data_IF_063997684872
#
_entry.id   IF_063997684872
#
_cell.length_a   1.000
_cell.length_b   1.000
_cell.length_c   1.000
_cell.angle_alpha   90.00
_cell.angle_beta   90.00
_cell.angle_gamma   90.00
#
_symmetry.space_group_name_H-M   'P 1'
#
loop_
_entity.id
_entity.type
_entity.pdbx_description
1 polymer ?
#
# COMPACT_ATOMS: atom_id res chain seq x y z
N UNK A 1 13.36 -25.90 -5.63
CA UNK A 1 12.24 -24.94 -4.31
C UNK A 1 13.59 -23.59 -4.98
N UNK A 2 13.01 -22.76 -5.97
CA UNK A 2 13.70 -21.30 -5.41
C UNK A 2 14.67 -21.00 -4.24
N UNK A 3 15.57 -20.32 -4.51
CA UNK A 3 16.18 -19.84 -3.56
C UNK A 3 15.57 -18.25 -3.42
N UNK A 4 15.62 -18.07 -2.38
CA UNK A 4 15.33 -16.16 -2.04
C UNK A 4 16.44 -15.72 -2.08
N UNK A 5 16.44 -14.43 -2.18
CA UNK A 5 17.34 -13.54 -2.12
C UNK A 5 17.13 -12.29 -2.13
N UNK A 6 17.70 -11.21 -1.27
CA UNK A 6 17.62 -10.43 -0.87
C UNK A 6 18.42 -8.91 -1.69
N UNK A 7 17.63 -8.28 -2.62
CA UNK A 7 18.36 -7.58 -3.21
C UNK A 7 18.62 -6.24 -3.11
N UNK A 8 19.48 -5.31 -3.16
CA UNK A 8 19.86 -4.25 -2.46
C UNK A 8 18.75 -3.17 -3.52
N UNK A 9 18.73 -2.16 -3.23
CA UNK A 9 17.71 -0.76 -3.50
C UNK A 9 18.90 -0.71 -5.10
N UNK A 10 18.06 -0.90 -6.30
CA UNK A 10 18.56 -0.51 -7.72
C UNK A 10 19.28 0.94 -7.83
N UNK A 11 18.92 1.74 -6.52
CA UNK A 11 19.37 3.46 -6.90
C UNK A 11 19.39 3.91 -5.46
N UNK A 12 20.38 5.06 -5.12
CA UNK A 12 20.30 5.29 -3.83
C UNK A 12 19.22 6.10 -3.22
N UNK A 13 18.52 6.37 -4.13
CA UNK A 13 16.90 7.09 -3.57
C UNK A 13 15.98 6.22 -2.90
N UNK A 14 16.34 4.61 -3.43
CA UNK A 14 15.80 3.25 -3.04
C UNK A 14 15.92 3.35 -1.05
N UNK A 15 17.28 3.61 -0.69
CA UNK A 15 17.96 3.89 0.33
C UNK A 15 17.44 5.79 1.46
N UNK A 16 16.20 5.20 2.38
CA UNK A 16 16.21 5.94 3.17
C UNK A 16 15.04 6.04 3.96
N UNK A 17 15.19 7.40 4.90
CA UNK A 17 14.48 7.16 6.17
C UNK A 17 13.28 8.00 6.18
N UNK A 18 11.96 7.32 6.51
CA UNK A 18 10.93 7.63 6.31
C UNK A 18 10.28 7.95 7.56
N UNK A 19 9.84 9.11 8.22
CA UNK A 19 8.89 8.89 9.67
C UNK A 19 8.18 8.27 9.97
N UNK A 20 7.71 7.17 10.78
CA UNK A 20 6.72 6.08 11.18
C UNK A 20 5.41 7.59 11.87
N UNK A 21 4.43 7.10 11.56
CA UNK A 21 3.44 7.54 12.16
C UNK A 21 2.74 6.68 12.90
N UNK A 22 1.92 7.01 13.70
CA UNK A 22 1.59 6.39 14.94
C UNK A 22 0.49 5.23 14.51
N UNK A 23 -0.08 4.71 13.14
CA UNK A 23 -0.49 3.65 12.81
C UNK A 23 0.65 2.61 12.38
N UNK A 24 1.00 3.15 11.95
CA UNK A 24 2.27 2.23 11.52
C UNK A 24 3.09 1.29 12.80
N UNK A 25 3.36 2.08 13.79
CA UNK A 25 4.06 2.06 14.89
C UNK A 25 3.13 0.97 15.28
N UNK A 26 2.02 1.48 15.44
CA UNK A 26 0.99 0.67 16.45
C UNK A 26 0.84 -1.49 15.75
N UNK A 27 0.65 -0.92 14.18
CA UNK A 27 0.88 -2.49 13.46
C UNK A 27 2.31 -3.42 13.22
N UNK A 28 3.04 -2.63 13.46
CA UNK A 28 4.41 -3.45 13.82
C UNK A 28 4.37 -3.93 15.53
N UNK A 29 4.05 -2.89 16.43
CA UNK A 29 4.39 -3.42 17.57
C UNK A 29 2.91 -4.65 17.66
N UNK A 30 1.57 -4.72 17.28
CA UNK A 30 1.44 -5.76 17.18
C UNK A 30 1.99 -6.86 16.38
N UNK A 31 2.38 -6.79 15.57
CA UNK A 31 3.20 -8.09 14.83
C UNK A 31 4.28 -8.31 15.92
N UNK A 32 5.13 -7.81 16.29
CA UNK A 32 5.81 -8.29 17.16
C UNK A 32 5.34 -8.91 18.45
N UNK A 33 4.37 -8.74 18.94
CA UNK A 33 3.67 -9.31 20.41
C UNK A 33 3.15 -10.67 19.72
N UNK A 34 2.99 -10.57 17.97
CA UNK A 34 2.20 -11.98 17.65
C UNK A 34 3.11 -13.22 17.91
N UNK A 35 4.97 -12.62 17.15
CA UNK A 35 5.66 -13.19 17.15
C UNK A 35 6.65 -13.50 18.35
N UNK A 36 6.11 -12.46 19.44
CA UNK A 36 6.87 -13.09 20.38
C UNK A 36 6.35 -14.35 21.28
N UNK A 37 4.91 -14.30 20.86
CA UNK A 37 3.81 -15.43 21.51
C UNK A 37 3.61 -16.44 20.59
N UNK A 38 3.92 -16.76 19.43
CA UNK A 38 4.16 -17.83 18.43
C UNK A 38 5.60 -18.38 18.31
N UNK A 39 6.86 -17.11 18.04
CA UNK A 39 7.77 -17.27 17.99
C UNK A 39 7.99 -16.47 17.01
N UNK A 40 9.52 -16.04 16.70
CA UNK A 40 10.27 -15.48 16.04
C UNK A 40 10.86 -16.32 14.78
N UNK A 41 11.02 -15.44 14.07
CA UNK A 41 11.52 -16.11 12.07
C UNK A 41 12.80 -16.27 12.44
N UNK A 42 14.12 -17.75 12.12
CA UNK A 42 15.12 -17.96 12.52
C UNK A 42 15.63 -18.43 10.92
N UNK A 43 14.76 -17.58 10.09
CA UNK A 43 15.33 -18.13 8.52
C UNK A 43 16.13 -16.79 8.29
N UNK A 44 17.41 -17.02 7.53
CA UNK A 44 18.61 -16.24 7.17
C UNK A 44 18.87 -16.27 6.21
N UNK A 45 18.35 -15.28 4.90
CA UNK A 45 18.73 -14.93 3.70
C UNK A 45 19.76 -13.89 3.22
N UNK A 46 20.60 -14.29 2.30
CA UNK A 46 21.68 -13.95 2.51
C UNK A 46 22.55 -12.90 3.78
N UNK A 47 22.66 -13.77 4.39
CA UNK A 47 23.28 -13.00 5.78
C UNK A 47 22.44 -12.28 6.56
N UNK A 48 20.82 -11.86 6.26
CA UNK A 48 20.19 -10.92 6.96
C UNK A 48 18.92 -12.00 7.70
N UNK A 49 19.05 -12.00 8.77
CA UNK A 49 18.03 -12.13 9.71
C UNK A 49 17.15 -10.83 10.89
N UNK A 50 16.02 -11.97 11.55
CA UNK A 50 15.27 -10.97 12.41
C UNK A 50 14.05 -10.13 11.21
N UNK A 51 13.83 -11.38 10.17
CA UNK A 51 12.03 -10.33 9.58
C UNK A 51 11.23 -10.43 10.04
N UNK A 52 10.48 -9.10 9.92
CA UNK A 52 9.05 -8.83 10.96
C UNK A 52 7.80 -9.35 10.56
N UNK A 53 8.19 -9.51 8.81
CA UNK A 53 6.75 -10.26 8.65
C UNK A 53 7.08 -11.30 7.73
N UNK A 54 6.46 -12.40 8.87
CA UNK A 54 6.26 -13.49 8.27
C UNK A 54 5.30 -14.59 8.26
N UNK A 55 5.32 -15.89 7.61
CA UNK A 55 4.09 -16.94 7.42
C UNK A 55 3.85 -17.17 8.92
N UNK A 56 2.37 -17.88 8.70
CA UNK A 56 2.30 -19.08 10.51
C UNK A 56 3.47 -20.11 10.15
N UNK A 57 4.48 -20.31 9.67
CA UNK A 57 5.07 -20.87 9.52
C UNK A 57 6.46 -20.26 9.77
N UNK A 58 6.98 -19.19 10.29
CA UNK A 58 8.00 -18.59 10.61
C UNK A 58 9.04 -18.46 9.26
N UNK A 59 8.59 -18.53 7.64
CA UNK A 59 9.23 -18.12 7.08
C UNK A 59 9.07 -16.78 5.98
N UNK A 60 10.19 -16.02 5.68
CA UNK A 60 9.42 -15.10 4.93
C UNK A 60 8.46 -14.74 3.53
N UNK A 61 7.63 -13.85 3.60
CA UNK A 61 6.75 -14.10 2.57
C UNK A 61 7.62 -13.23 0.95
N UNK A 62 7.04 -13.86 0.24
CA UNK A 62 7.77 -13.57 -1.13
C UNK A 62 6.26 -12.88 -1.53
N UNK A 63 7.23 -12.09 -2.39
CA UNK A 63 5.78 -10.62 -3.23
C UNK A 63 4.66 -11.51 -3.66
N UNK A 64 5.07 -12.75 -4.28
CA UNK A 64 3.85 -13.57 -5.09
C UNK A 64 2.73 -13.86 -3.79
N UNK A 65 3.39 -14.38 -2.49
CA UNK A 65 2.55 -14.63 -0.92
C UNK A 65 1.75 -13.40 -0.97
N UNK A 66 2.34 -12.18 -1.14
CA UNK A 66 1.65 -10.80 -0.41
C UNK A 66 0.61 -10.53 -1.61
N UNK A 67 0.98 -10.93 -3.03
CA UNK A 67 -0.44 -10.50 -4.10
C UNK A 67 -1.34 -11.39 -3.82
N UNK A 68 -1.10 -12.26 -3.74
CA UNK A 68 -2.01 -13.69 -3.45
C UNK A 68 -2.84 -13.43 -2.47
N UNK A 69 -2.11 -12.90 -1.33
CA UNK A 69 -3.53 -12.62 0.18
C UNK A 69 -3.96 -11.08 -0.12
N UNK A 70 -3.59 -10.62 -0.99
CA UNK A 70 -4.34 -9.48 -1.43
C UNK A 70 -5.45 -10.12 -2.28
N UNK A 71 -5.49 -10.70 -3.56
CA UNK A 71 -6.37 -10.93 -4.51
C UNK A 71 -7.18 -12.10 -3.30
N UNK A 72 -7.16 -12.80 -2.69
CA UNK A 72 -7.64 -14.10 -2.04
C UNK A 72 -8.63 -13.14 -1.37
N UNK A 73 -8.22 -11.76 -0.14
CA UNK A 73 -9.10 -11.05 0.70
C UNK A 73 -9.95 -10.32 -0.37
N UNK A 74 -9.68 -9.62 -1.20
CA UNK A 74 -10.56 -8.96 -2.34
C UNK A 74 -11.48 -10.29 -3.24
N UNK A 75 -11.30 -10.95 -3.27
CA UNK A 75 -12.28 -12.28 -3.96
C UNK A 75 -13.31 -12.51 -2.38
N UNK A 76 -12.91 -12.51 -1.31
CA UNK A 76 -13.74 -12.77 0.11
C UNK A 76 -14.38 -11.19 -0.14
N UNK A 77 -14.29 -10.49 0.15
CA UNK A 77 -15.08 -9.43 -0.37
C UNK A 77 -16.00 -8.92 -1.27
N UNK A 78 -15.43 -9.24 -2.14
CA UNK A 78 -16.35 -8.89 -3.64
C UNK A 78 -17.85 -10.14 -3.52
N UNK A 79 -16.97 -11.41 -3.24
CA UNK A 79 -18.36 -12.54 -3.22
C UNK A 79 -19.28 -12.26 -2.20
N UNK A 80 -18.64 -11.70 -0.70
CA UNK A 80 -19.88 -11.21 0.35
C UNK A 80 -20.43 -10.23 -0.19
N UNK A 81 -20.06 -9.24 -0.79
CA UNK A 81 -20.85 -7.88 -1.23
C UNK A 81 -21.70 -8.30 -2.29
N UNK A 82 -21.49 -9.07 -3.35
CA UNK A 82 -22.51 -9.41 -4.42
C UNK A 82 -23.67 -10.35 -3.59
N UNK A 83 -23.57 -11.76 -2.58
CA UNK A 83 -24.93 -11.55 -1.88
C UNK A 83 -25.15 -10.62 -1.02
N UNK A 84 -24.80 -9.39 0.29
CA UNK A 84 -25.45 -8.41 0.64
C UNK A 84 -26.54 -7.53 -0.17
N UNK A 85 -26.00 -7.16 -1.74
CA UNK A 85 -26.12 -6.49 -2.62
C UNK A 85 -27.44 -6.84 -2.65
N UNK A 86 -27.43 -8.53 -3.27
CA UNK A 86 -28.69 -9.21 -3.86
C UNK A 86 -29.84 -9.17 -2.63
N UNK A 87 -28.99 -9.09 -1.56
CA UNK A 87 -30.74 -8.88 -0.32
C UNK A 87 -30.97 -7.70 -0.37
N UNK A 88 -30.46 -6.62 -0.39
CA UNK A 88 -30.26 -5.32 -0.27
C UNK A 88 -31.24 -4.83 -1.74
N UNK A 89 -30.96 -5.45 -2.49
CA UNK A 89 -31.43 -5.36 -4.02
C UNK A 89 -31.27 -4.03 -4.39
N UNK A 90 -29.68 -3.90 -4.27
CA UNK A 90 -28.68 -2.49 -4.85
C UNK A 90 -27.70 -3.59 -5.77
N UNK A 91 -27.21 -2.36 -6.51
CA UNK A 91 -25.73 -2.73 -6.85
C UNK A 91 -24.73 -2.90 -6.16
N UNK A 92 -23.77 -4.20 -6.20
CA UNK A 92 -22.69 -4.46 -5.71
C UNK A 92 -21.72 -3.23 -5.78
N UNK A 93 -20.86 -3.27 -4.55
CA UNK A 93 -19.86 -2.60 -4.72
C UNK A 93 -18.71 -2.91 -4.48
N UNK A 94 -18.11 -3.57 -5.79
CA UNK A 94 -16.85 -4.40 -5.66
C UNK A 94 -15.71 -3.92 -5.85
N UNK A 95 -14.46 -4.10 -5.18
CA UNK A 95 -13.36 -4.00 -5.50
C UNK A 95 -12.60 -4.18 -6.73
N UNK A 96 -11.88 -3.75 -7.28
CA UNK A 96 -11.01 -3.53 -8.94
C UNK A 96 -10.37 -5.08 -8.19
N UNK A 97 -9.56 -5.77 -8.92
CA UNK A 97 -8.31 -6.60 -8.86
C UNK A 97 -6.68 -5.24 -8.90
N UNK A 98 -6.63 -5.94 -7.66
CA UNK A 98 -5.37 -5.25 -6.87
C UNK A 98 -4.40 -5.95 -6.74
N UNK A 99 -3.14 -4.92 -6.69
CA UNK A 99 -1.67 -6.05 -6.17
C UNK A 99 -0.73 -4.46 -4.96
N UNK A 100 0.07 -4.81 -4.35
CA UNK A 100 0.82 -4.26 -3.73
C UNK A 100 1.80 -2.82 -4.11
N UNK A 101 1.75 -3.32 -5.23
CA UNK A 101 1.94 -1.75 -6.28
C UNK A 101 1.01 -1.00 -6.65
N UNK A 102 -0.22 -1.24 -6.63
CA UNK A 102 -1.30 -0.48 -6.73
C UNK A 102 -1.60 0.26 -5.21
N UNK A 103 -1.29 -0.08 -3.78
CA UNK A 103 -1.54 0.27 -2.59
C UNK A 103 -0.28 1.38 -2.22
N UNK A 104 1.02 1.10 -2.96
CA UNK A 104 2.01 2.37 -3.01
C UNK A 104 1.63 3.55 -4.16
N UNK A 105 0.99 3.20 -5.22
CA UNK A 105 0.28 4.30 -6.26
C UNK A 105 -0.70 5.11 -5.20
N UNK A 106 -1.56 4.43 -5.18
CA UNK A 106 -2.63 5.11 -3.74
C UNK A 106 -2.10 6.18 -3.04
N UNK A 107 -1.06 5.12 -2.06
CA UNK A 107 -0.32 6.44 -0.95
C UNK A 107 0.41 7.31 -1.74
N UNK A 108 0.85 7.23 -3.45
CA UNK A 108 1.70 8.59 -3.30
C UNK A 108 0.59 9.33 -3.82
N UNK A 109 -0.78 9.38 -4.61
CA UNK A 109 -1.78 9.93 -5.07
C UNK A 109 -2.41 10.73 -3.46
N UNK A 110 -2.51 10.16 -2.57
CA UNK A 110 -2.87 10.32 -1.27
C UNK A 110 -1.54 11.97 -0.44
N UNK A 111 -0.84 11.26 -0.51
CA UNK A 111 0.29 11.98 -0.79
C UNK A 111 0.40 13.73 -0.88
N UNK A 112 0.34 13.63 -2.73
CA UNK A 112 0.22 14.43 -3.77
C UNK A 112 -1.30 15.62 -2.81
N UNK A 113 -2.11 15.14 -2.58
CA UNK A 113 -3.18 15.46 -2.36
C UNK A 113 -3.29 16.21 -1.20
N UNK A 114 -1.88 16.36 -0.02
CA UNK A 114 -2.02 16.58 1.07
C UNK A 114 -0.96 17.30 1.05
N UNK A 115 0.24 17.68 0.22
CA UNK A 115 1.22 17.81 -0.08
C UNK A 115 1.66 18.31 -1.25
N UNK A 116 2.56 19.55 -1.08
CA UNK A 116 2.51 20.16 -2.02
C UNK A 116 4.13 20.66 -2.58
N UNK A 117 5.11 20.08 -1.91
CA UNK A 117 5.96 19.80 -1.92
C UNK A 117 6.56 18.75 -2.62
N UNK A 118 7.09 18.84 -3.58
CA UNK A 118 7.65 18.00 -4.72
C UNK A 118 8.09 17.19 -4.08
N UNK A 119 9.17 17.71 -3.73
CA UNK A 119 10.81 17.37 -3.35
C UNK A 119 10.28 16.57 -1.84
N UNK A 120 9.87 16.67 -0.67
CA UNK A 120 9.50 16.27 -0.06
C UNK A 120 8.66 14.74 -0.58
N UNK A 121 7.80 14.84 -1.27
CA UNK A 121 7.09 13.64 -2.00
C UNK A 121 8.19 12.75 -2.49
N UNK A 122 8.75 13.16 -3.76
CA UNK A 122 9.77 12.39 -4.28
C UNK A 122 10.64 11.65 -3.40
N UNK A 123 11.26 11.96 -2.39
CA UNK A 123 11.83 11.41 -1.19
C UNK A 123 11.59 10.80 0.22
N UNK A 124 9.81 10.56 0.49
CA UNK A 124 9.57 9.56 1.21
C UNK A 124 9.22 8.40 -0.21
N UNK A 125 8.90 8.90 -1.60
CA UNK A 125 8.52 7.40 -2.25
C UNK A 125 9.79 6.97 -2.87
N UNK A 126 11.10 7.74 -2.68
CA UNK A 126 12.21 7.21 -3.24
C UNK A 126 12.32 6.65 -4.65
N UNK A 127 11.61 8.16 -5.61
CA UNK A 127 11.69 8.33 -7.01
C UNK A 127 12.86 8.63 -7.10
N UNK A 128 13.57 7.97 -7.82
CA UNK A 128 14.53 8.61 -8.67
C UNK A 128 14.75 9.44 -10.15
N UNK A 129 13.39 9.62 -10.90
CA UNK A 129 13.48 11.09 -11.32
C UNK A 129 12.67 11.73 -10.66
N UNK A 130 12.45 12.58 -10.43
CA UNK A 130 11.33 13.73 -10.53
C UNK A 130 10.07 13.79 -11.00
N UNK A 131 10.16 13.27 -12.29
CA UNK A 131 8.86 13.48 -13.59
C UNK A 131 7.82 12.09 -12.81
N UNK A 132 8.48 11.41 -12.03
CA UNK A 132 7.81 9.99 -12.03
C UNK A 132 6.32 11.12 -10.55
N UNK A 133 7.41 11.93 -10.05
CA UNK A 133 6.40 12.02 -8.65
C UNK A 133 5.59 13.42 -9.47
N UNK A 134 5.65 14.31 -10.35
CA UNK A 134 5.35 14.87 -11.00
C UNK A 134 3.78 14.76 -11.93
N UNK A 135 3.82 13.78 -12.69
CA UNK A 135 2.76 12.60 -13.51
C UNK A 135 1.98 12.64 -12.45
N UNK A 136 2.26 11.76 -11.50
CA UNK A 136 1.06 11.46 -10.16
C UNK A 136 0.56 12.62 -9.55
N UNK A 137 1.66 13.60 -9.46
CA UNK A 137 1.21 14.88 -8.72
C UNK A 137 0.01 15.44 -9.52
N UNK A 138 0.82 15.69 -11.30
CA UNK A 138 -0.73 16.70 -11.69
C UNK A 138 -1.90 15.70 -12.01
N UNK A 139 -1.78 14.41 -12.18
CA UNK A 139 -3.16 13.59 -12.14
C UNK A 139 -3.85 13.61 -10.56
N UNK A 140 -3.37 13.80 -9.42
CA UNK A 140 -4.47 13.92 -8.45
C UNK A 140 -4.66 15.30 -8.16
N UNK A 141 -3.93 16.18 -9.48
CA UNK A 141 -4.83 17.76 -9.09
C UNK A 141 -5.49 18.09 -9.78
N UNK A 142 -5.52 17.09 -11.03
CA UNK A 142 -6.91 17.24 -12.07
C UNK A 142 -8.02 16.93 -11.35
N UNK A 143 -7.75 15.63 -10.74
CA UNK A 143 -9.03 14.84 -10.15
C UNK A 143 -9.44 15.47 -9.17
N UNK A 144 -8.45 16.47 -7.76
CA UNK A 144 -9.40 17.37 -7.34
C UNK A 144 -9.65 18.31 -7.70
N UNK A 145 -9.55 19.49 -8.70
CA UNK A 145 -10.34 20.24 -9.64
C UNK A 145 -11.53 19.87 -9.66
N UNK A 146 -11.66 19.12 -10.44
CA UNK A 146 -12.99 18.46 -10.75
C UNK A 146 -13.71 17.78 -9.85
N UNK A 147 -13.51 17.23 -8.62
CA UNK A 147 -14.10 17.23 -7.47
C UNK A 147 -14.75 18.52 -7.23
N UNK A 148 -13.86 19.32 -6.53
CA UNK A 148 -14.36 20.45 -6.50
C UNK A 148 -15.05 21.08 -7.17
N UNK A 149 -15.26 21.61 -8.28
CA UNK A 149 -16.48 21.86 -9.28
C UNK A 149 -17.84 21.42 -9.49
N UNK A 150 -17.07 19.78 -9.07
CA UNK A 150 -18.73 18.94 -8.90
C UNK A 150 -19.15 19.48 -7.49
N UNK A 151 -18.71 19.50 -6.09
CA UNK A 151 -19.04 19.98 -5.14
C UNK A 151 -19.75 21.46 -5.17
N UNK A 152 -19.14 22.48 -5.95
CA UNK A 152 -19.74 23.91 -5.99
C UNK A 152 -21.08 24.20 -7.37
N UNK A 153 -21.03 22.62 -7.81
CA UNK A 153 -22.64 22.78 -8.94
C UNK A 153 -23.48 22.03 -7.98
N UNK A 154 -23.34 21.83 -6.71
CA UNK A 154 -24.65 21.33 -6.07
C UNK A 154 -24.36 22.40 -5.06
N UNK A 155 -24.07 23.39 -4.84
CA UNK A 155 -24.03 24.43 -4.00
C UNK A 155 -25.06 25.52 -4.06
N UNK A 156 -25.41 25.66 -5.44
CA UNK A 156 -26.91 26.19 -6.44
C UNK A 156 -26.58 27.64 -6.19
N UNK A 157 -25.23 27.83 -6.44
CA UNK A 157 -24.22 29.56 -6.10
C UNK A 157 -24.61 30.25 -7.34
N UNK A 158 -25.37 29.37 -8.80
CA UNK A 158 -25.50 30.29 -9.93
C UNK A 158 -26.93 30.52 -10.00
#
# INVERSE_FOLDING_TARGET
>A
VCAKHIQTPKTEAGTRTIPMIQEVFEAFLTEYEIQKCLGFCEEEIDGYSGFVFTTAYHTVYSAAAVNNAIHRATKAYNNKEEEEAKKECREPLLLPDFSAHHLRHTFCTRLCENETNLKVIQDIMGHRNIETTMDIYAEATERKKQETFEELSKLDIF
#
